data_IF_346130401710
#
_entry.id   IF_346130401710
#
_cell.length_a   1.000
_cell.length_b   1.000
_cell.length_c   1.000
_cell.angle_alpha   90.00
_cell.angle_beta   90.00
_cell.angle_gamma   90.00
#
_symmetry.space_group_name_H-M   'P 1'
#
loop_
_entity.id
_entity.type
_entity.pdbx_description
1 polymer ?
#
# COMPACT_ATOMS: atom_id res chain seq x y z
N UNK A 1 14.52 -11.47 -14.88
CA UNK A 1 13.20 -10.15 -14.37
C UNK A 1 13.88 -9.50 -13.27
N UNK A 2 13.96 -8.42 -13.36
CA UNK A 2 15.05 -7.58 -12.66
C UNK A 2 13.53 -6.95 -11.39
N UNK A 3 14.27 -6.78 -10.04
CA UNK A 3 13.70 -6.27 -8.62
C UNK A 3 14.36 -5.09 -8.25
N UNK A 4 13.52 -4.17 -7.71
CA UNK A 4 13.63 -2.89 -6.60
C UNK A 4 13.16 -3.34 -5.19
N UNK A 5 13.82 -3.11 -4.23
CA UNK A 5 13.31 -2.95 -3.06
C UNK A 5 13.48 -1.73 -2.79
N UNK A 6 12.47 -1.10 -1.91
CA UNK A 6 12.21 0.30 -2.36
C UNK A 6 11.90 0.18 -0.67
N UNK A 7 12.79 1.01 0.51
CA UNK A 7 11.99 1.20 1.75
C UNK A 7 12.00 2.38 2.20
N UNK A 8 11.12 3.18 2.52
CA UNK A 8 10.37 4.30 2.81
C UNK A 8 10.93 4.43 4.56
N UNK A 9 11.64 5.21 4.72
CA UNK A 9 12.11 6.02 6.39
C UNK A 9 11.88 7.13 6.64
N UNK A 10 11.63 7.57 7.84
CA UNK A 10 11.68 8.91 8.41
C UNK A 10 12.97 9.03 9.47
N UNK A 11 13.68 8.02 9.33
CA UNK A 11 15.20 8.15 10.17
C UNK A 11 15.24 7.90 11.55
N UNK A 12 14.09 7.57 11.90
CA UNK A 12 13.65 7.44 13.54
C UNK A 12 13.63 6.00 13.99
N UNK A 13 13.89 5.15 13.40
CA UNK A 13 13.96 3.51 13.69
C UNK A 13 15.35 2.91 13.32
N UNK A 14 16.69 3.34 13.58
CA UNK A 14 17.91 2.92 12.76
C UNK A 14 18.31 1.96 12.55
N UNK A 15 17.84 0.59 13.72
CA UNK A 15 17.90 -0.48 14.11
C UNK A 15 16.96 -1.36 12.88
N UNK A 16 15.38 -0.72 13.29
CA UNK A 16 14.92 -1.71 12.04
C UNK A 16 14.85 -1.51 10.83
N UNK A 17 15.39 -0.40 10.46
CA UNK A 17 15.83 -0.16 8.81
C UNK A 17 17.06 -0.63 8.56
N UNK A 18 18.03 -1.29 9.85
CA UNK A 18 19.09 -1.65 9.08
C UNK A 18 18.81 -3.03 8.90
N UNK A 19 18.36 -3.88 9.67
CA UNK A 19 17.70 -4.79 9.57
C UNK A 19 16.72 -5.11 8.23
N UNK A 20 15.74 -4.13 7.97
CA UNK A 20 15.10 -4.29 6.66
C UNK A 20 15.76 -4.46 5.33
N UNK A 21 17.18 -3.35 5.09
CA UNK A 21 18.18 -3.52 4.01
C UNK A 21 18.62 -4.69 4.09
N UNK A 22 19.14 -5.06 5.30
CA UNK A 22 19.89 -6.72 5.82
C UNK A 22 18.97 -7.52 4.87
N UNK A 23 18.22 -7.89 5.34
CA UNK A 23 16.61 -9.06 4.76
C UNK A 23 16.82 -8.97 2.92
N UNK A 24 16.94 -7.47 3.15
CA UNK A 24 16.97 -7.32 1.14
C UNK A 24 18.23 -8.04 0.69
N UNK A 25 19.03 -7.25 0.91
CA UNK A 25 20.21 -7.42 0.44
C UNK A 25 20.78 -9.18 0.37
N UNK A 26 20.30 -9.99 1.59
CA UNK A 26 20.23 -11.04 1.71
C UNK A 26 19.14 -11.84 1.16
N UNK A 27 18.52 -11.35 -0.51
CA UNK A 27 17.92 -12.17 -1.04
C UNK A 27 18.35 -12.71 -2.07
N UNK A 28 18.39 -14.01 -2.60
CA UNK A 28 18.93 -15.19 -3.27
C UNK A 28 18.90 -14.65 -4.74
N UNK A 29 18.02 -13.60 -5.09
CA UNK A 29 17.91 -13.01 -6.05
C UNK A 29 18.91 -12.68 -6.57
N UNK A 30 19.64 -12.61 -8.05
CA UNK A 30 21.29 -11.91 -8.29
C UNK A 30 20.24 -10.92 -8.47
N UNK A 31 19.64 -10.36 -9.68
CA UNK A 31 19.28 -8.94 -10.06
C UNK A 31 18.34 -8.13 -9.13
N UNK A 32 18.43 -8.04 -7.73
CA UNK A 32 17.86 -7.51 -6.93
C UNK A 32 18.43 -5.68 -6.76
N UNK A 33 18.33 -4.74 -6.86
CA UNK A 33 18.39 -3.25 -6.02
C UNK A 33 17.83 -3.11 -5.44
N UNK A 34 18.85 -2.30 -4.19
CA UNK A 34 17.80 -1.55 -2.62
C UNK A 34 17.86 -0.36 -2.84
N UNK A 35 16.42 0.30 -2.79
CA UNK A 35 16.30 1.70 -2.50
C UNK A 35 15.89 2.42 -1.46
N UNK A 36 16.50 3.24 -0.62
CA UNK A 36 16.37 3.76 0.20
C UNK A 36 16.11 4.98 0.31
N UNK A 37 15.01 5.41 0.71
CA UNK A 37 14.06 7.36 0.85
C UNK A 37 14.35 7.57 1.89
N UNK A 38 15.17 8.19 2.23
CA UNK A 38 14.87 9.41 3.26
C UNK A 38 13.68 10.12 3.18
N UNK A 39 12.64 10.22 4.10
CA UNK A 39 12.00 11.00 4.05
C UNK A 39 11.64 12.42 4.53
N UNK A 40 12.13 13.47 4.46
CA UNK A 40 12.52 14.64 5.10
C UNK A 40 13.73 13.97 6.08
N UNK A 41 14.57 13.02 6.32
CA UNK A 41 15.35 12.45 6.72
C UNK A 41 16.92 12.41 6.53
N UNK A 42 18.17 12.38 6.14
CA UNK A 42 19.07 11.82 5.80
C UNK A 42 19.75 10.74 6.70
N UNK A 43 19.88 9.40 6.24
CA UNK A 43 20.19 8.22 6.80
C UNK A 43 21.12 7.51 6.28
N UNK A 44 22.07 6.79 6.74
CA UNK A 44 23.29 6.52 6.64
C UNK A 44 22.70 4.35 5.94
N UNK A 45 23.17 4.39 4.58
CA UNK A 45 23.39 3.11 4.00
C UNK A 45 24.30 2.61 3.59
N UNK A 46 24.37 0.76 3.54
CA UNK A 46 25.68 0.54 2.71
C UNK A 46 25.68 1.35 1.71
N UNK A 47 27.03 1.12 0.91
CA UNK A 47 27.82 1.55 -0.14
C UNK A 47 26.70 1.15 -1.64
N UNK A 48 26.42 -0.04 -1.31
CA UNK A 48 25.41 -0.44 -2.15
C UNK A 48 24.17 -0.58 -2.46
N UNK A 49 23.75 0.81 -1.18
CA UNK A 49 22.04 0.64 -1.29
C UNK A 49 22.21 2.25 -1.98
N UNK A 50 20.97 2.13 -3.03
CA UNK A 50 20.67 3.33 -3.49
C UNK A 50 19.87 4.68 -2.42
N UNK A 51 20.61 5.52 -2.60
CA UNK A 51 19.54 6.51 -1.92
C UNK A 51 18.98 8.13 -2.15
N UNK A 52 17.69 8.07 -1.78
CA UNK A 52 16.99 8.87 -2.23
C UNK A 52 16.67 9.80 -0.61
N UNK A 53 16.67 11.21 -1.06
CA UNK A 53 16.85 11.82 -0.37
C UNK A 53 16.03 13.37 -0.51
N UNK A 54 14.81 12.72 0.22
CA UNK A 54 13.66 14.05 0.32
C UNK A 54 14.22 14.97 1.25
N UNK A 55 13.99 16.48 1.15
CA UNK A 55 14.09 17.79 1.88
C UNK A 55 12.93 17.55 3.01
N UNK A 56 11.66 17.35 2.45
CA UNK A 56 10.77 17.13 3.24
C UNK A 56 9.82 15.95 3.37
N UNK A 57 9.56 15.73 4.65
CA UNK A 57 8.20 14.66 4.52
C UNK A 57 7.16 14.68 3.25
N UNK A 58 7.27 14.21 2.43
CA UNK A 58 6.22 14.20 1.06
C UNK A 58 5.22 13.02 1.21
N UNK A 59 5.33 12.49 2.15
CA UNK A 59 4.02 11.24 2.99
C UNK A 59 4.89 10.48 2.64
N UNK A 60 3.45 9.01 2.58
CA UNK A 60 4.33 7.49 2.12
C UNK A 60 3.74 7.38 0.55
N UNK A 61 2.86 8.25 0.23
CA UNK A 61 2.86 7.74 -0.96
C UNK A 61 3.54 8.73 -2.05
N UNK A 62 4.63 10.00 -1.77
CA UNK A 62 5.29 10.88 -2.25
C UNK A 62 6.69 10.22 -2.21
N UNK A 63 7.05 9.59 -1.65
CA UNK A 63 8.24 9.31 -0.54
C UNK A 63 8.73 7.48 -1.72
N UNK A 64 7.00 7.10 -1.57
CA UNK A 64 7.02 5.70 -2.29
C UNK A 64 7.45 6.29 -3.89
N UNK A 65 6.45 7.36 -4.77
CA UNK A 65 7.01 7.44 -5.86
C UNK A 65 8.65 7.93 -6.66
N UNK A 66 9.19 8.45 -5.30
CA UNK A 66 10.20 9.21 -5.15
C UNK A 66 11.48 7.63 -5.42
N UNK A 67 11.26 6.85 -4.12
CA UNK A 67 11.78 5.59 -4.72
C UNK A 67 11.38 4.66 -6.30
N UNK A 68 10.47 4.51 -6.57
CA UNK A 68 9.77 4.12 -7.96
C UNK A 68 10.80 4.73 -9.02
N UNK A 69 10.75 6.38 -9.13
CA UNK A 69 11.16 6.77 -10.26
C UNK A 69 12.56 6.78 -10.04
N UNK A 70 13.78 6.09 -9.09
CA UNK A 70 14.83 6.15 -8.56
C UNK A 70 15.23 4.34 -9.05
N UNK A 71 14.28 3.49 -9.15
CA UNK A 71 14.40 2.33 -9.39
C UNK A 71 14.26 1.67 -11.19
N UNK A 72 15.17 0.89 -11.64
CA UNK A 72 15.20 0.14 -12.65
C UNK A 72 14.89 -1.01 -13.04
N UNK A 73 14.12 -1.79 -12.14
CA UNK A 73 13.78 -3.15 -12.09
C UNK A 73 12.29 -3.13 -12.25
N UNK A 74 11.97 -4.38 -12.85
CA UNK A 74 10.54 -4.81 -14.15
C UNK A 74 9.29 -4.93 -12.72
N UNK A 75 9.76 -4.91 -11.75
CA UNK A 75 9.21 -4.84 -10.32
C UNK A 75 9.54 -4.32 -9.08
N UNK A 76 8.78 -3.83 -8.43
CA UNK A 76 9.56 -3.01 -7.61
C UNK A 76 8.18 -3.42 -6.19
N UNK A 77 9.55 -3.64 -5.23
CA UNK A 77 8.81 -4.83 -3.64
C UNK A 77 8.72 -3.53 -2.29
N UNK A 78 7.65 -2.76 -2.51
CA UNK A 78 7.84 -1.94 -0.98
C UNK A 78 7.83 -3.15 0.18
N UNK A 79 8.59 -2.41 1.37
CA UNK A 79 9.04 -2.95 2.27
C UNK A 79 9.49 -1.91 3.38
N UNK A 80 8.40 -1.96 4.34
CA UNK A 80 7.81 -0.90 5.31
C UNK A 80 9.25 -1.15 6.32
N UNK A 81 10.36 0.33 6.64
CA UNK A 81 11.47 0.42 7.50
C UNK A 81 11.63 -0.44 8.76
N UNK A 82 10.63 -1.22 9.17
CA UNK A 82 10.44 -1.99 10.46
C UNK A 82 9.76 -3.69 10.24
N UNK A 83 9.79 -3.89 8.95
CA UNK A 83 9.47 -4.80 8.23
C UNK A 83 11.01 -5.48 7.72
N UNK A 84 10.71 -7.01 7.66
CA UNK A 84 12.05 -7.93 7.11
C UNK A 84 11.74 -9.04 6.39
N UNK A 85 12.12 -9.48 5.01
CA UNK A 85 11.65 -10.55 4.63
C UNK A 85 12.72 -12.03 5.47
N UNK A 86 11.52 -12.81 6.06
CA UNK A 86 11.77 -13.82 6.77
C UNK A 86 13.09 -14.98 5.90
N UNK A 87 12.49 -15.30 4.81
CA UNK A 87 12.95 -16.17 3.84
C UNK A 87 13.89 -15.54 2.43
N UNK A 88 15.23 -15.37 2.37
CA UNK A 88 15.85 -15.50 1.30
C UNK A 88 15.62 -15.69 0.14
N UNK A 89 14.66 -16.56 -0.58
CA UNK A 89 13.96 -16.71 -1.63
C UNK A 89 12.74 -16.03 -2.20
N UNK A 90 12.26 -15.02 -1.41
CA UNK A 90 10.73 -14.52 -1.67
C UNK A 90 11.24 -13.58 -2.92
N UNK A 91 12.64 -12.99 -3.16
CA UNK A 91 12.79 -12.27 -4.24
C UNK A 91 12.37 -13.40 -5.77
N UNK A 92 13.43 -14.20 -5.26
CA UNK A 92 13.29 -15.33 -6.42
C UNK A 92 11.49 -16.03 -7.17
N UNK A 93 10.74 -16.30 -5.46
CA UNK A 93 9.45 -16.16 -5.81
C UNK A 93 8.92 -15.47 -6.53
N UNK A 94 9.23 -14.41 -6.25
CA UNK A 94 8.15 -12.56 -6.55
C UNK A 94 8.64 -12.79 -7.88
N UNK A 95 10.03 -13.21 -8.48
CA UNK A 95 10.16 -12.94 -10.13
C UNK A 95 9.51 -13.79 -10.76
N UNK A 96 9.22 -15.08 -10.20
CA UNK A 96 8.45 -16.33 -11.22
C UNK A 96 7.06 -16.12 -11.04
N UNK A 97 6.47 -15.28 -9.81
CA UNK A 97 4.87 -15.05 -10.43
C UNK A 97 4.59 -14.05 -11.64
N UNK A 98 5.32 -12.76 -11.45
CA UNK A 98 5.34 -11.93 -12.24
C UNK A 98 5.77 -12.36 -13.74
N UNK A 99 6.77 -13.58 -13.83
CA UNK A 99 7.15 -13.85 -15.23
C UNK A 99 6.22 -14.75 -15.95
N UNK A 100 5.15 -15.68 -14.99
CA UNK A 100 4.43 -16.53 -15.58
C UNK A 100 2.92 -15.94 -15.86
N UNK A 101 2.98 -14.41 -15.21
CA UNK A 101 1.64 -13.70 -15.37
C UNK A 101 1.68 -12.27 -15.61
N UNK A 102 1.28 -12.29 -16.94
CA UNK A 102 1.45 -10.85 -17.44
C UNK A 102 0.81 -9.98 -16.81
N UNK A 103 -0.56 -10.33 -16.51
CA UNK A 103 -1.42 -9.80 -16.27
C UNK A 103 -1.87 -9.18 -14.81
N UNK A 104 -0.59 -10.04 -13.89
CA UNK A 104 -0.69 -9.94 -12.64
C UNK A 104 0.20 -8.11 -12.49
N UNK A 105 -0.39 -7.63 -11.71
CA UNK A 105 -0.01 -6.25 -11.41
C UNK A 105 0.82 -6.10 -9.85
N UNK A 106 -0.19 -6.93 -8.80
CA UNK A 106 -0.02 -6.35 -7.54
C UNK A 106 0.26 -7.25 -6.99
N UNK A 107 1.58 -8.19 -5.98
CA UNK A 107 0.79 -9.04 -4.85
C UNK A 107 1.17 -8.97 -3.99
N UNK A 108 0.06 -8.51 -2.93
CA UNK A 108 0.04 -8.11 -1.51
C UNK A 108 0.41 -9.56 -0.83
N UNK A 109 2.07 -9.57 -0.04
CA UNK A 109 2.29 -10.17 1.42
C UNK A 109 1.04 -10.78 2.07
N UNK A 110 1.66 -12.04 2.69
CA UNK A 110 0.77 -12.65 4.07
C UNK A 110 2.40 -11.83 4.97
N UNK A 111 1.67 -10.58 5.96
CA UNK A 111 2.24 -10.50 6.82
C UNK A 111 2.29 -11.48 8.06
N UNK A 112 3.68 -11.60 8.41
CA UNK A 112 3.84 -12.45 9.85
C UNK A 112 4.48 -12.06 11.39
N UNK A 113 4.26 -11.91 12.09
CA UNK A 113 4.74 -12.04 13.45
C UNK A 113 6.00 -12.86 13.64
N UNK A 114 6.88 -12.28 14.13
CA UNK A 114 8.35 -12.78 14.52
C UNK A 114 8.13 -13.76 15.82
N UNK A 115 6.87 -13.45 17.08
CA UNK A 115 6.59 -14.14 17.79
C UNK A 115 5.61 -15.08 17.54
N UNK A 116 5.40 -14.99 16.32
CA UNK A 116 4.05 -16.13 15.52
C UNK A 116 2.86 -15.07 15.84
N UNK A 117 1.67 -16.43 16.00
CA UNK A 117 0.41 -15.77 15.89
C UNK A 117 -0.14 -15.46 14.59
N UNK A 118 -1.46 -15.12 14.68
CA UNK A 118 -2.20 -14.92 13.72
C UNK A 118 -2.03 -13.43 12.69
N UNK A 119 -2.07 -13.56 11.81
CA UNK A 119 -1.65 -11.98 11.05
C UNK A 119 -3.01 -10.85 11.32
N UNK A 120 -2.83 -9.43 11.79
CA UNK A 120 -3.32 -8.92 12.31
C UNK A 120 -4.49 -8.54 10.85
N UNK A 121 -6.54 -8.78 11.46
CA UNK A 121 -6.97 -8.47 10.31
C UNK A 121 -6.56 -7.12 9.62
N UNK A 122 -6.25 -6.22 9.64
CA UNK A 122 -5.88 -4.90 8.56
C UNK A 122 -4.51 -5.16 7.71
N UNK A 123 -3.63 -6.58 8.05
CA UNK A 123 -2.93 -6.78 7.06
C UNK A 123 -3.58 -7.85 6.21
N UNK A 124 -4.78 -8.22 6.16
CA UNK A 124 -5.14 -9.23 5.29
C UNK A 124 -6.12 -8.54 4.44
N UNK A 125 -6.03 -8.08 3.19
CA UNK A 125 -6.57 -7.19 2.05
C UNK A 125 -7.78 -7.83 1.66
N UNK A 126 -8.84 -8.60 2.58
CA UNK A 126 -10.14 -9.17 2.26
C UNK A 126 -11.01 -8.58 2.84
N UNK A 127 -12.17 -8.36 2.09
CA UNK A 127 -13.69 -7.90 2.98
C UNK A 127 -14.17 -8.86 4.75
N UNK A 128 -14.16 -10.24 4.21
CA UNK A 128 -13.73 -10.66 5.68
C UNK A 128 -12.24 -11.34 6.12
N UNK A 129 -12.34 -11.37 7.27
CA UNK A 129 -10.93 -11.93 7.68
C UNK A 129 -10.84 -13.62 7.38
N UNK A 130 -10.72 -13.47 6.67
CA UNK A 130 -10.98 -14.95 6.01
C UNK A 130 -9.11 -15.96 6.22
N UNK A 131 -8.99 -17.34 5.83
CA UNK A 131 -7.91 -17.45 6.12
C UNK A 131 -6.74 -17.02 5.55
N UNK A 132 -5.30 -16.66 6.31
CA UNK A 132 -4.72 -15.79 5.99
C UNK A 132 -3.55 -16.31 5.03
N UNK A 133 -3.88 -17.92 5.06
CA UNK A 133 -2.77 -18.93 4.60
C UNK A 133 -3.37 -19.19 3.38
N UNK A 134 -4.47 -19.29 2.91
CA UNK A 134 -4.94 -19.23 1.65
C UNK A 134 -4.86 -18.08 0.92
N UNK A 135 -4.15 -18.19 -0.32
CA UNK A 135 -3.83 -17.14 -1.73
C UNK A 135 -4.91 -16.86 -2.14
N UNK A 136 -5.46 -15.28 -2.84
CA UNK A 136 -6.54 -15.28 -3.40
C UNK A 136 -6.84 -13.77 -3.94
N UNK A 137 -7.47 -13.88 -5.41
CA UNK A 137 -7.87 -12.18 -5.85
C UNK A 137 -8.18 -11.46 -4.46
N UNK A 138 -7.51 -10.09 -4.62
CA UNK A 138 -8.00 -9.11 -3.88
C UNK A 138 -8.19 -7.91 -4.57
N UNK A 139 -8.74 -6.83 -4.08
CA UNK A 139 -9.01 -5.38 -4.57
C UNK A 139 -8.13 -3.94 -4.25
N UNK A 140 -7.55 -4.77 -2.88
CA UNK A 140 -6.41 -3.75 -2.27
C UNK A 140 -5.66 -4.41 -1.74
N UNK A 141 -4.11 -3.86 -1.18
CA UNK A 141 -2.65 -4.48 -0.81
C UNK A 141 -2.47 -3.76 0.23
N UNK A 142 -1.67 -4.48 0.75
CA UNK A 142 -0.83 -3.72 2.06
C UNK A 142 0.40 -2.78 1.04
N UNK A 143 0.44 -1.59 1.85
CA UNK A 143 1.32 -0.74 0.93
C UNK A 143 2.74 -0.72 1.07
N UNK A 144 3.25 -1.07 2.34
CA UNK A 144 4.44 -1.66 2.48
C UNK A 144 4.67 -3.09 2.78
N UNK A 145 3.90 -3.98 2.15
CA UNK A 145 4.34 -5.56 2.02
C UNK A 145 3.73 -5.69 0.83
N UNK A 146 4.03 -5.73 -0.54
CA UNK A 146 3.97 -6.19 -1.72
C UNK A 146 5.32 -6.01 -3.07
N UNK A 147 5.01 -6.48 -3.55
CA UNK A 147 5.13 -6.23 -5.23
C UNK A 147 4.35 -6.24 -5.89
N UNK A 148 4.62 -4.85 -7.10
CA UNK A 148 4.24 -4.41 -8.01
C UNK A 148 4.89 -4.09 -9.39
N UNK A 149 4.37 -4.74 -10.62
CA UNK A 149 4.68 -4.44 -12.01
C UNK A 149 5.08 -3.10 -11.58
N UNK A 150 6.00 -2.66 -12.00
CA UNK A 150 6.76 -1.22 -12.63
C UNK A 150 6.13 -0.41 -13.37
N UNK A 151 5.56 -1.35 -15.11
CA UNK A 151 4.98 -0.66 -15.96
C UNK A 151 3.46 -0.49 -15.57
N UNK A 152 2.66 -1.46 -14.77
CA UNK A 152 1.42 -1.21 -14.41
C UNK A 152 1.56 0.12 -13.47
N UNK A 153 2.32 0.08 -12.52
CA UNK A 153 2.47 1.19 -11.48
C UNK A 153 2.52 2.72 -12.47
N UNK A 154 3.61 2.59 -13.29
CA UNK A 154 3.62 3.90 -13.41
C UNK A 154 2.14 4.20 -14.58
N UNK A 155 1.84 2.86 -15.65
CA UNK A 155 0.64 3.32 -16.37
C UNK A 155 -0.40 3.90 -15.61
N UNK A 156 -0.47 3.37 -14.82
CA UNK A 156 -1.91 3.61 -13.68
C UNK A 156 -1.25 5.00 -12.81
N UNK A 157 0.00 5.84 -13.25
CA UNK A 157 0.16 6.73 -12.58
C UNK A 157 0.65 7.13 -11.73
N UNK A 158 0.72 5.69 -9.96
CA UNK A 158 1.62 6.08 -9.11
C UNK A 158 0.65 6.09 -7.80
N UNK A 159 1.07 6.14 -6.90
CA UNK A 159 0.56 6.76 -5.65
C UNK A 159 -0.07 7.86 -5.87
N UNK A 160 -0.92 8.24 -5.54
CA UNK A 160 -1.54 9.98 -5.50
C UNK A 160 -1.37 11.18 -4.63
N UNK A 161 0.18 11.33 -4.55
CA UNK A 161 0.69 12.07 -3.14
C UNK A 161 0.19 12.87 -2.15
N UNK A 162 -1.36 13.62 -3.03
CA UNK A 162 -2.00 14.62 -2.44
C UNK A 162 -2.77 13.73 -1.20
N UNK A 163 -2.87 12.40 -1.14
CA UNK A 163 -3.40 11.51 0.24
C UNK A 163 -2.65 11.93 1.23
N UNK A 164 -1.01 11.89 1.26
CA UNK A 164 -0.05 11.67 1.90
C UNK A 164 -0.04 10.55 2.77
N UNK A 165 -0.83 10.06 3.19
CA UNK A 165 -0.88 8.74 3.88
C UNK A 165 -2.52 8.00 4.35
N UNK A 166 -2.39 7.15 4.03
CA UNK A 166 -3.71 6.22 4.17
C UNK A 166 -4.60 6.14 3.26
N UNK A 167 -5.39 5.41 2.34
CA UNK A 167 -5.78 4.95 1.02
C UNK A 167 -4.82 5.20 -0.24
N UNK A 168 -3.69 5.97 0.29
CA UNK A 168 -3.08 5.87 -1.51
C UNK A 168 -2.99 4.26 -2.47
N UNK A 169 -2.94 3.39 -1.52
CA UNK A 169 -2.67 2.08 -2.19
C UNK A 169 -4.13 1.13 -2.64
N UNK A 170 -5.06 1.82 -2.17
CA UNK A 170 -6.44 1.46 -2.58
C UNK A 170 -6.90 2.28 -3.76
N UNK A 171 -6.60 4.00 -3.92
CA UNK A 171 -6.16 4.44 -5.00
C UNK A 171 -5.77 3.49 -5.91
N UNK A 172 -4.36 3.55 -6.01
CA UNK A 172 -3.91 3.08 -7.16
C UNK A 172 -4.25 0.98 -7.26
N UNK A 173 -4.77 0.53 -6.41
CA UNK A 173 -5.28 -0.86 -6.51
C UNK A 173 -6.93 -0.37 -7.92
N UNK A 174 -7.54 0.64 -7.21
CA UNK A 174 -9.00 0.84 -8.12
C UNK A 174 -8.07 1.23 -9.45
N UNK A 175 -7.32 1.61 -9.56
CA UNK A 175 -7.19 2.17 -10.72
C UNK A 175 -6.02 0.96 -11.62
N UNK A 176 -5.22 0.42 -11.03
CA UNK A 176 -4.71 -0.99 -11.74
C UNK A 176 -6.43 -1.84 -12.16
N UNK A 177 -7.19 -2.30 -11.18
CA UNK A 177 -8.23 -3.39 -12.00
C UNK A 177 -9.01 -2.46 -12.77
N UNK A 178 -9.13 -0.83 -12.98
CA UNK A 178 -9.78 -0.06 -13.57
C UNK A 178 -9.01 -0.64 -15.49
N UNK A 179 -7.95 -0.62 -15.50
CA UNK A 179 -7.00 -0.87 -16.79
C UNK A 179 -6.87 -2.33 -17.02
N UNK A 180 -7.52 -3.32 -15.98
CA UNK A 180 -7.92 -4.51 -16.55
C UNK A 180 -6.84 -5.64 -15.75
N UNK A 181 -5.69 -4.99 -14.80
CA UNK A 181 -4.69 -5.54 -14.21
C UNK A 181 -5.23 -6.60 -13.14
N UNK A 182 -5.13 -7.86 -12.22
CA UNK A 182 -4.95 -8.56 -11.37
C UNK A 182 -4.28 -8.11 -10.23
N UNK A 183 -4.77 -8.17 -8.94
CA UNK A 183 -4.16 -8.33 -7.74
C UNK A 183 -4.78 -9.16 -6.98
N UNK A 184 -3.13 -10.04 -6.33
CA UNK A 184 -3.21 -11.14 -5.50
C UNK A 184 -3.07 -10.85 -3.59
N UNK A 185 -3.53 -11.51 -3.29
CA UNK A 185 -2.93 -11.95 -1.86
C UNK A 185 -2.27 -13.23 -1.97
N UNK A 186 -1.17 -13.30 -1.53
CA UNK A 186 -0.36 -14.66 -1.75
C UNK A 186 0.55 -14.70 -0.24
N UNK A 187 -0.38 -15.69 -0.43
CA UNK A 187 -0.13 -16.45 1.66
C UNK A 187 1.64 -17.32 1.31
N UNK A 188 2.15 -17.86 0.51
CA UNK A 188 3.90 -18.07 0.57
C UNK A 188 4.55 -17.05 0.21
N UNK A 189 4.35 -15.60 -0.03
CA UNK A 189 5.29 -14.59 0.02
C UNK A 189 5.14 -14.18 1.36
N UNK A 190 6.19 -14.12 2.27
CA UNK A 190 5.92 -13.57 3.30
C UNK A 190 6.50 -11.90 3.87
N UNK A 191 6.52 -11.22 4.30
CA UNK A 191 7.14 -10.08 5.20
C UNK A 191 7.01 -10.55 6.82
N UNK A 192 7.68 -10.32 7.50
CA UNK A 192 7.74 -10.27 9.33
C UNK A 192 7.46 -8.66 9.57
N UNK A 193 6.69 -8.32 10.37
CA UNK A 193 6.48 -6.96 10.95
C UNK A 193 6.26 -7.28 12.73
N UNK A 194 6.40 -6.50 13.20
CA UNK A 194 5.97 -6.74 14.62
C UNK A 194 4.48 -6.12 14.91
N UNK A 195 3.42 -6.93 15.32
CA UNK A 195 2.28 -6.15 16.03
C UNK A 195 2.19 -4.84 16.78
N UNK A 196 2.63 -3.75 16.80
CA UNK A 196 2.69 -2.65 17.32
C UNK A 196 1.47 -1.82 17.42
N UNK A 197 0.66 -1.98 18.46
CA UNK A 197 -0.56 -1.32 18.45
C UNK A 197 -0.39 0.06 17.72
N UNK A 198 -1.00 -0.05 17.05
CA UNK A 198 -1.69 1.33 15.66
C UNK A 198 -1.80 2.66 16.74
N UNK A 199 -1.05 3.44 17.48
CA UNK A 199 -1.76 4.74 18.00
C UNK A 199 -2.03 5.90 17.15
N UNK A 200 -3.18 5.30 16.79
CA UNK A 200 -3.59 6.07 15.62
C UNK A 200 -4.21 7.63 16.15
N UNK A 201 -3.39 8.25 16.15
CA UNK A 201 -3.27 9.78 16.57
C UNK A 201 -4.72 10.95 15.65
N UNK A 202 -5.20 12.00 16.41
CA UNK A 202 -6.34 12.45 15.43
C UNK A 202 -6.34 12.90 14.24
N UNK A 203 -5.22 12.86 13.74
CA UNK A 203 -4.59 13.42 12.48
C UNK A 203 -4.59 12.40 11.52
N UNK A 204 -4.71 10.84 11.67
CA UNK A 204 -4.87 9.52 10.92
C UNK A 204 -6.31 10.07 10.91
N UNK A 205 -7.51 9.98 11.51
CA UNK A 205 -8.74 9.90 11.74
C UNK A 205 -9.00 10.98 10.19
N UNK A 206 -8.01 12.28 10.56
CA UNK A 206 -8.65 13.31 9.73
C UNK A 206 -8.22 13.08 8.12
N UNK A 207 -7.24 12.28 7.93
CA UNK A 207 -6.27 11.81 6.68
C UNK A 207 -6.87 10.83 6.62
N UNK A 208 -7.99 9.97 7.25
CA UNK A 208 -8.99 9.07 6.80
C UNK A 208 -10.33 9.38 6.30
N UNK A 209 -10.89 10.78 7.16
CA UNK A 209 -12.16 10.61 6.59
C UNK A 209 -11.29 11.91 5.06
N UNK A 210 -10.67 12.42 4.99
CA UNK A 210 -10.44 13.28 3.84
C UNK A 210 -10.14 12.27 2.69
N UNK A 211 -9.26 11.63 2.76
CA UNK A 211 -8.84 11.08 1.87
C UNK A 211 -10.06 9.68 1.04
N UNK A 212 -10.88 9.47 2.33
CA UNK A 212 -12.08 8.58 1.38
C UNK A 212 -13.12 9.75 0.27
N UNK A 213 -13.12 10.78 0.82
CA UNK A 213 -13.91 11.67 -0.55
C UNK A 213 -13.00 11.63 -1.33
N UNK A 214 -11.45 11.99 -1.26
CA UNK A 214 -10.65 12.08 -2.37
C UNK A 214 -10.77 10.97 -3.27
N UNK A 215 -10.82 9.27 -2.83
CA UNK A 215 -10.67 7.93 -3.03
C UNK A 215 -12.01 8.01 -4.06
N UNK A 216 -13.01 8.55 -3.55
CA UNK A 216 -14.78 8.48 -4.12
C UNK A 216 -14.55 9.08 -5.57
N UNK A 217 -14.22 10.88 -5.00
CA UNK A 217 -14.20 11.84 -6.26
C UNK A 217 -13.06 11.29 -7.45
N UNK A 218 -12.39 10.59 -7.16
CA UNK A 218 -11.77 10.13 -8.23
C UNK A 218 -11.45 8.92 -9.01
N UNK A 219 -12.45 7.71 -8.17
CA UNK A 219 -11.97 6.66 -8.54
C UNK A 219 -13.59 6.07 -9.01
N UNK A 220 -14.43 6.32 -8.36
CA UNK A 220 -16.42 6.07 -8.06
C UNK A 220 -16.62 6.84 -9.27
N UNK A 221 -17.72 6.09 -10.05
CA UNK A 221 -19.02 6.36 -10.55
C UNK A 221 -20.18 7.67 -9.24
N UNK A 222 -20.32 8.75 -10.10
CA UNK A 222 -21.19 9.57 -8.55
C UNK A 222 -22.17 8.66 -8.02
N UNK A 223 -22.70 8.03 -8.47
CA UNK A 223 -23.81 6.85 -7.53
C UNK A 223 -23.41 6.30 -6.53
N UNK A 224 -22.06 5.16 -7.25
CA UNK A 224 -21.33 4.47 -6.07
C UNK A 224 -20.16 5.44 -5.28
N UNK A 225 -20.17 6.50 -5.47
CA UNK A 225 -19.35 7.29 -4.86
C UNK A 225 -20.31 7.98 -3.53
N UNK A 226 -21.83 8.50 -3.75
CA UNK A 226 -22.73 8.76 -2.85
C UNK A 226 -22.93 7.26 -2.11
N UNK A 227 -23.22 6.28 -2.32
CA UNK A 227 -22.81 5.04 -1.52
C UNK A 227 -21.76 4.98 -0.64
N UNK A 228 -20.66 4.49 -1.13
CA UNK A 228 -19.37 4.80 -0.57
C UNK A 228 -19.29 5.67 0.69
N UNK A 229 -19.46 7.15 0.39
CA UNK A 229 -19.32 7.74 1.31
C UNK A 229 -20.46 7.58 2.74
N UNK A 230 -21.68 7.58 1.93
CA UNK A 230 -22.82 7.54 3.16
C UNK A 230 -22.62 6.37 4.27
N UNK A 231 -22.42 4.92 3.31
CA UNK A 231 -21.55 3.26 4.18
C UNK A 231 -20.73 3.92 5.39
N UNK A 232 -19.76 4.95 4.58
CA UNK A 232 -18.37 5.21 5.61
C UNK A 232 -18.67 5.71 6.81
N UNK A 233 -19.43 7.06 6.25
CA UNK A 233 -19.90 7.95 7.24
C UNK A 233 -20.79 7.53 8.27
N UNK A 234 -21.98 6.38 7.95
CA UNK A 234 -22.83 5.62 8.74
C UNK A 234 -21.85 4.71 9.95
N UNK A 235 -21.00 3.83 9.23
CA UNK A 235 -20.24 3.01 9.76
C UNK A 235 -19.05 4.01 10.67
N UNK A 236 -18.48 4.87 10.26
CA UNK A 236 -17.75 5.69 11.29
C UNK A 236 -18.32 6.15 12.46
N UNK A 237 -19.93 6.80 12.57
CA UNK A 237 -20.43 7.39 13.58
C UNK A 237 -21.73 5.99 14.46
N UNK A 238 -20.98 4.94 14.18
CA UNK A 238 -21.66 4.05 14.95
C UNK A 238 -20.54 3.60 15.54
N UNK A 239 -19.35 3.30 14.92
CA UNK A 239 -17.97 2.48 15.21
C UNK A 239 -17.09 3.49 16.49
N UNK A 240 -17.27 4.75 15.67
CA UNK A 240 -16.66 5.75 16.88
C UNK A 240 -16.71 6.49 18.25
N UNK A 241 -16.85 6.01 19.37
CA UNK A 241 -17.49 6.92 20.45
C UNK A 241 -16.75 7.69 20.85
N UNK A 242 -15.45 8.24 20.36
CA UNK A 242 -14.47 9.30 20.73
C UNK A 242 -14.90 10.37 20.28
N UNK A 243 -15.53 11.46 20.91
CA UNK A 243 -15.84 12.65 20.12
C UNK A 243 -14.43 13.35 19.71
N UNK A 244 -13.45 13.47 20.14
CA UNK A 244 -12.54 13.29 19.40
C UNK A 244 -12.12 13.13 17.96
N UNK A 245 -12.15 12.21 18.43
CA UNK A 245 -11.44 10.93 16.78
C UNK A 245 -12.79 11.48 15.58
N UNK A 246 -13.96 11.53 15.95
CA UNK A 246 -15.06 12.06 15.39
C UNK A 246 -15.09 13.15 15.28
N UNK A 247 -14.88 13.93 15.23
CA UNK A 247 -14.54 15.59 15.04
C UNK A 247 -13.54 15.36 13.93
N UNK A 248 -12.11 15.29 14.42
CA UNK A 248 -11.41 15.18 13.34
C UNK A 248 -11.57 14.82 11.94
N UNK A 249 -11.84 13.08 11.74
CA UNK A 249 -12.55 12.58 11.05
C UNK A 249 -14.02 13.51 10.27
N UNK A 250 -14.87 13.91 10.68
CA UNK A 250 -15.77 15.12 9.96
C UNK A 250 -14.88 16.19 9.44
N UNK A 251 -14.11 16.60 10.02
CA UNK A 251 -12.87 18.14 9.67
C UNK A 251 -12.43 17.48 8.51
N UNK A 252 -11.73 16.37 8.14
CA UNK A 252 -10.93 15.44 7.14
C UNK A 252 -12.05 15.55 5.85
N UNK A 253 -13.10 14.69 6.16
CA UNK A 253 -14.32 14.71 5.49
C UNK A 253 -14.78 16.21 4.79
N UNK A 254 -15.04 17.10 5.48
CA UNK A 254 -15.37 18.41 4.45
C UNK A 254 -14.03 19.12 3.77
N UNK A 255 -12.66 18.98 4.58
CA UNK A 255 -11.88 18.83 3.56
C UNK A 255 -11.74 18.47 2.44
N UNK A 256 -11.85 16.59 2.40
CA UNK A 256 -11.82 16.33 0.92
C UNK A 256 -13.01 16.84 -0.11
N UNK A 257 -13.91 17.55 0.52
CA UNK A 257 -15.08 18.35 -0.50
C UNK A 257 -14.00 19.32 -1.06
N UNK A 258 -13.31 20.23 -0.12
CA UNK A 258 -13.04 21.47 -1.04
C UNK A 258 -11.61 20.94 -1.43
N UNK A 259 -10.83 20.01 -1.10
CA UNK A 259 -9.70 19.53 -2.15
C UNK A 259 -9.91 19.70 -3.04
N UNK A 260 -8.73 19.72 -4.55
CA UNK A 260 -8.33 19.22 -5.38
C UNK A 260 -8.29 17.70 -5.41
N UNK A 261 -9.16 16.96 -6.00
CA UNK A 261 -9.19 15.28 -6.27
C UNK A 261 -7.28 14.92 -6.82
N UNK A 262 -6.94 15.84 -7.77
CA UNK A 262 -6.08 15.84 -8.76
C UNK A 262 -6.82 14.97 -10.26
N UNK A 263 -6.21 14.13 -10.75
CA UNK A 263 -7.15 13.48 -11.86
C UNK A 263 -7.63 12.28 -11.59
N UNK A 264 -8.92 12.45 -12.29
CA UNK A 264 -9.92 11.57 -11.96
C UNK A 264 -9.92 10.45 -13.19
N UNK A 265 -10.20 9.33 -12.20
CA UNK A 265 -10.14 7.87 -13.43
C UNK A 265 -11.22 7.30 -12.89
N UNK A 266 -12.42 7.71 -13.10
CA UNK A 266 -13.77 6.63 -12.63
C UNK A 266 -13.93 5.08 -13.50
N UNK A 267 -13.90 4.46 -12.27
CA UNK A 267 -13.83 3.08 -12.68
C UNK A 267 -15.38 2.64 -13.67
N UNK A 268 -15.26 1.70 -14.35
CA UNK A 268 -16.72 1.02 -15.60
C UNK A 268 -17.54 0.28 -14.12
N UNK A 269 -18.39 0.11 -14.32
CA UNK A 269 -19.36 -0.84 -13.77
C UNK A 269 -19.14 -1.84 -13.77
N UNK A 270 -18.13 -2.41 -14.81
CA UNK A 270 -18.00 -4.06 -15.12
C UNK A 270 -16.61 -3.66 -14.21
N UNK A 271 -15.67 -2.95 -14.22
CA UNK A 271 -14.78 -2.81 -12.62
C UNK A 271 -15.35 -3.32 -11.51
N UNK A 272 -16.00 -2.31 -10.95
CA UNK A 272 -17.06 -2.52 -9.99
C UNK A 272 -17.65 -4.19 -9.77
N UNK A 273 -18.33 -4.10 -10.88
CA UNK A 273 -18.59 -5.70 -11.13
C UNK A 273 -17.32 -6.82 -10.49
N UNK A 274 -16.44 -6.36 -11.18
CA UNK A 274 -15.28 -7.59 -11.20
C UNK A 274 -14.74 -7.50 -9.75
N UNK A 275 -14.88 -6.43 -8.87
CA UNK A 275 -14.63 -6.05 -7.41
C UNK A 275 -15.32 -6.66 -6.42
N UNK A 276 -16.96 -6.76 -6.61
CA UNK A 276 -17.44 -7.42 -6.28
C UNK A 276 -17.34 -8.92 -6.20
N UNK A 277 -17.39 -9.49 -7.44
CA UNK A 277 -16.98 -11.26 -7.35
C UNK A 277 -15.51 -11.79 -6.63
N UNK A 278 -14.63 -10.37 -6.43
CA UNK A 278 -12.84 -10.73 -6.11
C UNK A 278 -13.38 -10.42 -4.09
N UNK A 279 -14.48 -10.10 -3.79
CA UNK A 279 -15.02 -10.52 -2.32
C UNK A 279 -14.92 -9.18 -1.83
N UNK A 280 -14.69 -7.37 -2.55
CA UNK A 280 -14.77 -6.69 -1.92
C UNK A 280 -15.74 -5.79 -3.20
N UNK A 281 -17.12 -5.00 -2.55
CA UNK A 281 -17.43 -4.27 -3.86
C UNK A 281 -17.10 -3.15 -3.66
N UNK A 282 -16.87 -1.80 -4.50
CA UNK A 282 -16.14 -1.01 -4.13
C UNK A 282 -16.80 0.49 -3.51
N UNK A 283 -17.77 -0.02 -2.61
CA UNK A 283 -19.03 0.93 -1.92
C UNK A 283 -18.58 0.45 -0.18
N UNK A 284 -17.59 -0.61 0.45
CA UNK A 284 -17.31 -0.99 1.72
C UNK A 284 -15.74 -0.58 1.58
#
# INVERSE_FOLDING_TARGET
MKLSCVILTMGDRPAELDRAITSALAQRHTDLEVVVVGNGADVPVPAEVTVVRLAENAGVAGGRNAGVDACTGDVVLFLDDDGWYPDPGVGSYIAGRFTDDPDLAVVSFRVVHPEGGPSARWHVPRLRAGDPERSSAVTTFAGGACAIRRSAYLEAGGLPAVFFYAHEETDLAWRLLGLGYRIEYDAAAQMCHHALPNARHATFFRLDGRNRVLLARRNLPWLLGVLYLTDWFALTAVRERSAIVLRAWLAGFAEGWRMNPGQRRRMSMRTAWRMTRAGRPPVI
#
